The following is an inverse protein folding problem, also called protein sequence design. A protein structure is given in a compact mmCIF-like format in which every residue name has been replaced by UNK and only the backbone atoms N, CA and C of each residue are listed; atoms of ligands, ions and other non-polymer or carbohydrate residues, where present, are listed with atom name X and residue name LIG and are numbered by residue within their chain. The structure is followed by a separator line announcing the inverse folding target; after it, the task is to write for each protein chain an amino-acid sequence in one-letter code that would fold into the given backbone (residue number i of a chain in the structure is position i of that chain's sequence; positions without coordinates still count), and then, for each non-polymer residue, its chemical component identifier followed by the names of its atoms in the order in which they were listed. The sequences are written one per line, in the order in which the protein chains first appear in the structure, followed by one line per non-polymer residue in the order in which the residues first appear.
data_IF_245561042364
#
_entry.id   IF_245561042364
#
_cell.length_a   1.000
_cell.length_b   1.000
_cell.length_c   1.000
_cell.angle_alpha   90.00
_cell.angle_beta   90.00
_cell.angle_gamma   90.00
#
_symmetry.space_group_name_H-M   'P 1'
#
loop_
_entity.id
_entity.type
_entity.pdbx_description
1 polymer ?
#
# COMPACT_ATOMS: atom_id res chain seq x y z
N UNK A 1 13.62 6.94 -2.77
CA UNK A 1 14.15 5.78 -2.49
C UNK A 1 13.14 5.10 -2.13
N UNK A 2 13.14 3.57 -2.11
CA UNK A 2 12.13 2.93 -1.65
C UNK A 2 12.77 2.67 0.26
N UNK A 3 11.35 2.07 0.94
CA UNK A 3 10.98 2.50 2.25
C UNK A 3 10.53 1.41 2.80
N UNK A 4 10.63 0.50 3.64
CA UNK A 4 10.02 0.13 4.48
C UNK A 4 9.81 -0.03 5.61
N UNK A 5 8.62 1.14 6.34
CA UNK A 5 8.00 1.02 7.81
C UNK A 5 7.76 0.00 8.81
N UNK A 6 8.04 -0.20 9.57
CA UNK A 6 7.93 -1.29 10.86
C UNK A 6 7.32 -0.49 12.07
N UNK A 7 5.95 -0.69 12.10
CA UNK A 7 5.66 -0.36 13.70
C UNK A 7 4.50 -1.13 13.84
N UNK A 8 4.07 -1.33 15.20
CA UNK A 8 2.72 -2.45 15.84
C UNK A 8 1.18 -1.94 15.13
N UNK A 9 0.35 -2.67 15.46
CA UNK A 9 -1.12 -2.26 14.68
C UNK A 9 -1.05 -1.06 15.44
N UNK A 10 -2.12 -0.37 14.53
CA UNK A 10 -2.88 0.75 15.22
C UNK A 10 -1.52 2.44 16.05
N UNK A 11 -0.18 2.20 15.33
CA UNK A 11 0.70 3.16 15.30
C UNK A 11 0.80 4.24 14.62
N UNK A 12 -0.49 4.74 14.12
CA UNK A 12 -0.26 5.79 12.73
C UNK A 12 0.77 5.69 11.78
N UNK A 13 0.79 4.10 11.23
CA UNK A 13 1.47 3.59 10.03
C UNK A 13 0.98 4.53 8.87
N UNK A 14 -0.42 4.22 8.84
CA UNK A 14 -1.41 5.29 7.58
C UNK A 14 -0.47 7.00 7.72
N UNK A 15 -0.66 7.86 8.26
CA UNK A 15 0.10 8.83 8.54
C UNK A 15 1.25 9.20 8.17
N UNK A 16 2.30 8.10 8.64
CA UNK A 16 3.90 8.28 8.65
C UNK A 16 4.24 8.03 7.16
N UNK A 17 3.40 7.51 6.17
CA UNK A 17 3.97 7.54 4.76
C UNK A 17 2.83 8.91 4.14
N UNK A 18 1.92 8.93 4.62
CA UNK A 18 0.69 9.66 3.76
C UNK A 18 1.01 11.31 4.15
N UNK A 19 1.43 11.80 5.23
CA UNK A 19 1.69 13.15 5.35
C UNK A 19 2.68 13.32 4.51
N UNK A 20 3.82 12.53 4.40
CA UNK A 20 5.36 13.39 3.51
C UNK A 20 5.03 12.75 2.25
N UNK A 21 4.22 12.23 1.39
CA UNK A 21 3.28 12.08 0.00
C UNK A 21 2.70 13.06 -0.08
N UNK A 22 1.52 13.51 0.89
CA UNK A 22 0.88 15.06 0.69
C UNK A 22 1.43 16.31 0.80
N UNK A 23 2.44 16.05 1.51
CA UNK A 23 3.17 17.52 1.49
C UNK A 23 3.76 18.12 0.26
N UNK A 24 4.70 16.65 -0.42
CA UNK A 24 5.49 16.38 -1.20
C UNK A 24 4.05 17.51 -2.70
N UNK A 25 2.98 16.20 -2.58
CA UNK A 25 1.90 16.69 -3.96
C UNK A 25 1.62 17.85 -3.85
N UNK A 26 1.54 18.71 -2.48
CA UNK A 26 0.82 20.00 -2.34
C UNK A 26 2.08 20.57 -3.24
N UNK A 27 3.23 20.58 -2.82
CA UNK A 27 4.32 21.78 -3.24
C UNK A 27 4.92 21.18 -4.90
N UNK A 28 3.96 20.18 -5.59
CA UNK A 28 4.60 19.96 -6.46
C UNK A 28 4.19 20.68 -7.57
N UNK A 29 5.13 21.19 -9.02
CA UNK A 29 4.28 22.07 -9.97
C UNK A 29 3.30 21.13 -10.61
N UNK A 30 3.28 20.30 -10.55
CA UNK A 30 2.42 19.54 -11.87
C UNK A 30 1.99 17.90 -10.31
N UNK A 31 0.62 17.63 -10.66
CA UNK A 31 0.19 16.77 -10.06
C UNK A 31 0.76 15.36 -10.36
N UNK A 32 0.87 14.66 -9.19
CA UNK A 32 1.28 12.72 -9.72
C UNK A 32 0.24 11.82 -9.16
N UNK A 33 0.99 10.26 -9.97
CA UNK A 33 0.21 9.66 -9.27
C UNK A 33 0.59 9.23 -7.88
N UNK A 34 -0.49 8.45 -7.13
CA UNK A 34 -0.12 7.90 -5.57
C UNK A 34 -1.03 6.49 -6.41
N UNK A 35 -0.22 5.05 -5.79
CA UNK A 35 -0.75 4.06 -5.79
C UNK A 35 -0.69 3.39 -4.59
N UNK A 36 -1.91 3.61 -3.66
CA UNK A 36 -1.92 2.41 -2.85
C UNK A 36 -2.73 1.18 -2.49
N UNK A 37 -1.81 -0.02 -2.38
CA UNK A 37 -2.38 -1.49 -2.28
C UNK A 37 -2.34 -1.47 -1.13
N UNK A 38 -3.80 -2.20 -0.91
CA UNK A 38 -3.91 -3.02 0.26
C UNK A 38 -4.17 -4.66 -0.35
N UNK A 39 -3.92 -5.76 0.88
CA UNK A 39 -3.98 -7.34 0.66
C UNK A 39 -5.36 -7.61 -0.11
N UNK A 40 -6.53 -7.01 0.58
CA UNK A 40 -7.55 -7.70 0.64
C UNK A 40 -8.75 -5.76 0.46
N UNK A 41 -9.77 -6.59 -0.50
CA UNK A 41 -10.95 -5.47 -0.85
C UNK A 41 -11.45 -4.46 0.82
N UNK A 42 -11.39 -5.30 1.79
CA UNK A 42 -12.22 -5.30 3.07
C UNK A 42 -11.20 -3.94 3.97
N UNK A 43 -9.93 -4.35 3.52
CA UNK A 43 -8.95 -3.45 4.10
C UNK A 43 -9.13 -1.96 3.26
N UNK A 44 -8.94 -2.61 1.58
CA UNK A 44 -8.73 -1.12 1.33
C UNK A 44 -10.26 -0.49 1.21
N UNK A 45 -11.41 -0.24 1.14
CA UNK A 45 -12.79 0.15 1.63
C UNK A 45 -12.52 0.67 3.51
N UNK A 46 -12.13 -0.30 4.26
CA UNK A 46 -11.71 0.61 5.74
C UNK A 46 -10.92 1.72 5.67
N UNK A 47 -9.91 1.59 4.63
CA UNK A 47 -8.76 2.49 5.04
C UNK A 47 -9.47 3.84 3.65
N UNK A 48 -10.33 3.56 2.85
CA UNK A 48 -10.66 4.72 1.79
C UNK A 48 -11.65 5.69 2.73
N UNK A 49 -12.50 5.58 3.75
CA UNK A 49 -13.33 6.51 4.37
C UNK A 49 -11.83 7.49 5.59
N UNK A 50 -11.04 6.56 5.85
CA UNK A 50 -10.13 7.33 6.69
C UNK A 50 -9.19 8.43 5.89
N UNK A 51 -8.54 7.96 4.63
CA UNK A 51 -7.78 8.51 3.91
C UNK A 51 -8.87 9.93 2.49
N UNK A 52 -10.01 9.21 2.34
CA UNK A 52 -10.71 10.30 2.07
C UNK A 52 -10.80 11.30 2.99
N UNK A 53 -11.08 11.31 4.32
CA UNK A 53 -11.36 12.28 5.47
C UNK A 53 -9.59 13.73 5.32
N UNK A 54 -8.66 12.64 4.97
CA UNK A 54 -7.11 13.09 5.27
C UNK A 54 -7.24 14.14 3.92
N UNK A 55 -7.82 13.11 2.96
CA UNK A 55 -7.29 14.19 1.03
C UNK A 55 -8.19 15.12 1.13
N UNK A 56 -9.20 15.15 1.80
CA UNK A 56 -10.21 16.32 1.34
C UNK A 56 -9.49 17.49 2.31
N UNK A 57 -9.16 17.30 3.17
CA UNK A 57 -8.44 18.22 3.59
C UNK A 57 -7.18 19.42 2.60
N UNK A 58 -6.38 18.07 1.74
CA UNK A 58 -5.19 18.69 0.86
C UNK A 58 -5.64 18.58 -0.52
N UNK A 59 -6.84 17.75 -0.89
CA UNK A 59 -6.28 17.62 -2.50
C UNK A 59 -8.46 17.18 -2.68
N UNK A 60 -8.94 17.73 -3.74
CA UNK A 60 -10.46 17.42 -4.14
C UNK A 60 -10.55 16.21 -4.17
N UNK A 61 -11.61 15.59 -3.76
CA UNK A 61 -12.61 14.47 -3.55
C UNK A 61 -12.09 13.62 -4.67
N UNK A 62 -12.84 14.21 -5.73
CA UNK A 62 -12.53 13.81 -7.42
C UNK A 62 -10.83 12.92 -7.16
N UNK A 63 -9.69 13.63 -6.93
CA UNK A 63 -8.39 12.99 -6.99
C UNK A 63 -8.42 11.87 -6.36
N UNK A 64 -8.84 11.32 -5.77
CA UNK A 64 -9.07 10.17 -5.03
C UNK A 64 -10.21 8.72 -5.84
N UNK A 65 -10.16 7.57 -5.90
CA UNK A 65 -10.67 6.36 -6.59
C UNK A 65 -10.43 5.15 -5.35
N UNK A 66 -11.53 4.89 -5.70
CA UNK A 66 -10.59 3.31 -4.94
C UNK A 66 -11.09 1.97 -6.27
N UNK A 67 -10.64 1.70 -7.01
CA UNK A 67 -10.47 0.93 -7.99
C UNK A 67 -10.34 -0.73 -7.74
N UNK A 68 -11.29 -1.25 -7.40
CA UNK A 68 -11.90 -3.00 -7.15
C UNK A 68 -12.28 -3.29 -8.04
N UNK A 69 -13.29 -4.94 -7.89
CA UNK A 69 -14.22 -5.79 -8.65
C UNK A 69 -15.44 -5.18 -8.73
N UNK A 70 -15.88 -4.41 -7.73
CA UNK A 70 -16.67 -3.80 -7.17
C UNK A 70 -17.18 -2.41 -7.67
N UNK A 71 -16.41 -1.44 -7.98
CA UNK A 71 -16.56 -0.61 -8.73
C UNK A 71 -17.42 -0.70 -9.90
N UNK A 72 -18.21 0.18 -10.15
CA UNK A 72 -19.08 0.74 -11.46
C UNK A 72 -18.30 1.10 -12.77
N UNK A 73 -18.48 0.63 -13.64
CA UNK A 73 -18.08 0.67 -15.03
C UNK A 73 -17.89 2.65 -15.46
N UNK A 74 -18.65 3.21 -14.91
CA UNK A 74 -18.67 4.52 -15.21
C UNK A 74 -17.89 5.20 -14.05
N UNK A 75 -17.89 4.93 -13.16
CA UNK A 75 -16.60 5.16 -11.64
C UNK A 75 -15.30 4.86 -12.67
N UNK A 76 -15.00 3.59 -12.81
CA UNK A 76 -13.40 3.10 -13.51
C UNK A 76 -12.83 4.10 -14.26
N UNK A 77 -13.99 4.41 -15.23
CA UNK A 77 -13.51 5.57 -16.56
C UNK A 77 -13.30 7.12 -16.21
N UNK A 78 -13.63 7.19 -15.01
CA UNK A 78 -13.77 8.42 -14.16
C UNK A 78 -12.36 8.17 -13.34
N UNK A 79 -11.77 7.29 -12.64
CA UNK A 79 -11.28 7.06 -11.54
C UNK A 79 -9.86 7.24 -12.64
N UNK A 80 -9.42 6.44 -14.10
CA UNK A 80 -8.55 6.40 -14.94
C UNK A 80 -8.45 7.63 -15.33
N UNK A 81 -9.37 8.57 -15.94
CA UNK A 81 -9.03 9.93 -16.16
C UNK A 81 -8.76 11.01 -15.46
N UNK A 82 -9.19 10.78 -13.75
CA UNK A 82 -8.54 12.13 -13.06
C UNK A 82 -8.45 11.74 -11.80
N UNK A 83 -8.13 10.53 -11.27
CA UNK A 83 -7.34 10.59 -9.99
C UNK A 83 -6.20 10.55 -9.88
N UNK A 84 -5.36 11.54 -8.92
CA UNK A 84 -3.98 11.14 -8.77
C UNK A 84 -4.04 10.38 -7.56
N UNK A 85 -4.48 9.45 -6.61
CA UNK A 85 -4.68 8.68 -5.66
C UNK A 85 -5.75 7.51 -5.79
N UNK A 86 -5.12 5.96 -6.27
CA UNK A 86 -5.63 4.91 -6.56
C UNK A 86 -5.60 4.15 -5.51
N UNK A 87 -6.63 4.00 -4.56
CA UNK A 87 -6.69 2.93 -3.97
C UNK A 87 -7.34 1.71 -4.56
N UNK A 88 -6.17 0.40 -4.53
CA UNK A 88 -6.28 -1.09 -5.07
C UNK A 88 -6.18 -1.98 -4.27
N UNK A 89 -5.92 -3.39 -4.85
CA UNK A 89 -5.44 -4.30 -4.84
C UNK A 89 -5.07 -5.53 -5.68
N UNK A 90 -3.48 -6.44 -5.31
CA UNK A 90 -3.00 -7.09 -6.30
C UNK A 90 -3.32 -7.45 -7.48
N UNK A 91 -4.61 -8.37 -7.17
CA UNK A 91 -5.70 -8.90 -8.14
C UNK A 91 -6.01 -7.85 -9.03
N UNK A 92 -7.24 -6.62 -8.78
CA UNK A 92 -7.05 -5.35 -9.87
C UNK A 92 -6.18 -4.94 -10.49
N UNK A 93 -4.96 -5.28 -9.65
CA UNK A 93 -3.39 -4.51 -10.82
C UNK A 93 -3.28 -5.78 -11.98
N UNK A 94 -3.68 -6.89 -11.61
CA UNK A 94 -3.05 -7.98 -12.29
C UNK A 94 -4.01 -7.95 -13.54
N UNK A 95 -5.52 -8.09 -12.82
CA UNK A 95 -6.26 -7.63 -13.56
C UNK A 95 -7.12 -6.74 -14.46
N UNK A 96 -6.92 -6.01 -13.77
CA UNK A 96 -8.29 -4.54 -14.17
C UNK A 96 -7.09 -3.55 -14.76
N UNK A 97 -5.69 -3.27 -14.23
CA UNK A 97 -4.61 -2.30 -14.49
C UNK A 97 -3.49 -2.74 -15.69
N UNK A 98 -2.99 -3.61 -15.90
CA UNK A 98 -1.76 -4.29 -16.61
C UNK A 98 -2.45 -4.24 -17.87
N UNK A 99 -3.81 -5.06 -18.21
CA UNK A 99 -4.00 -5.32 -19.52
C UNK A 99 -4.76 -3.79 -20.51
N UNK A 100 -5.25 -3.02 -19.19
CA UNK A 100 -5.50 -1.70 -19.72
C UNK A 100 -4.73 -0.90 -19.83
N UNK A 101 -3.22 -1.08 -19.92
CA UNK A 101 -2.60 0.02 -19.53
C UNK A 101 -2.17 1.44 -20.11
N UNK A 102 -2.19 0.61 -21.85
CA UNK A 102 -2.22 2.07 -23.08
C UNK A 102 -3.65 2.87 -22.80
N UNK A 103 -4.79 1.85 -22.58
CA UNK A 103 -6.60 2.51 -22.96
C UNK A 103 -6.67 3.62 -21.85
N UNK A 104 -6.29 3.07 -20.77
CA UNK A 104 -7.34 4.22 -19.55
C UNK A 104 -6.02 4.59 -18.76
N UNK A 105 -5.15 3.63 -18.12
CA UNK A 105 -4.07 3.96 -17.10
C UNK A 105 -2.75 4.48 -17.68
N UNK A 106 -2.71 5.15 -19.62
CA UNK A 106 -1.40 5.60 -19.52
C UNK A 106 -0.86 6.84 -18.77
N UNK A 107 -1.73 7.57 -18.75
CA UNK A 107 -1.37 8.74 -18.51
C UNK A 107 -1.36 8.61 -16.82
N UNK A 108 -1.96 8.45 -15.90
CA UNK A 108 -1.92 7.61 -14.39
C UNK A 108 -0.56 7.18 -14.34
N UNK A 109 -0.62 5.99 -14.97
CA UNK A 109 1.11 5.52 -15.10
C UNK A 109 2.28 6.19 -15.53
N UNK A 110 1.76 7.17 -16.44
CA UNK A 110 3.21 8.00 -17.00
C UNK A 110 3.91 9.07 -15.91
N UNK A 111 2.25 9.28 -14.41
CA UNK A 111 2.96 10.37 -13.73
C UNK A 111 3.19 9.78 -12.48
N UNK A 112 3.10 8.15 -12.45
CA UNK A 112 3.04 6.94 -11.18
C UNK A 112 4.55 7.62 -9.90
N UNK A 113 4.52 8.07 -9.04
CA UNK A 113 5.59 8.53 -8.63
C UNK A 113 5.59 7.76 -6.88
N UNK A 114 4.82 7.10 -6.12
CA UNK A 114 4.75 6.58 -5.42
C UNK A 114 3.45 5.09 -5.72
N UNK A 115 4.06 4.14 -5.10
CA UNK A 115 3.43 2.85 -4.83
C UNK A 115 3.39 2.64 -3.31
N UNK A 116 2.70 2.56 -2.70
CA UNK A 116 2.35 2.47 -1.25
C UNK A 116 1.91 0.87 -0.84
N UNK A 117 2.50 -0.28 -0.43
CA UNK A 117 1.85 -0.92 -0.13
C UNK A 117 1.94 -1.21 1.51
N UNK A 118 0.85 -1.91 1.80
CA UNK A 118 0.31 -1.43 3.43
C UNK A 118 0.10 -3.23 3.52
N UNK A 119 0.53 -3.83 5.02
CA UNK A 119 -0.03 -5.22 5.48
C UNK A 119 1.09 -6.22 4.35
N UNK A 120 2.15 -5.74 3.96
CA UNK A 120 3.59 -5.87 3.14
C UNK A 120 3.53 -7.63 3.39
N UNK A 121 3.78 -8.26 4.72
CA UNK A 121 4.11 -9.09 5.39
C UNK A 121 3.03 -10.46 5.26
N UNK A 122 1.63 -9.58 4.76
CA UNK A 122 1.08 -11.05 4.22
C UNK A 122 1.19 -11.61 3.02
N UNK A 123 1.90 -10.95 2.20
CA UNK A 123 2.79 -11.76 0.54
C UNK A 123 3.70 -12.62 0.93
N UNK A 124 2.67 -13.50 1.34
CA UNK A 124 4.07 -14.69 1.71
C UNK A 124 3.51 -16.29 0.59
N UNK A 125 5.15 -17.09 0.63
CA UNK A 125 4.32 -18.22 0.01
C UNK A 125 3.82 -18.29 -1.55
N UNK A 126 3.07 -18.66 -1.93
CA UNK A 126 2.29 -19.01 -3.14
C UNK A 126 2.08 -17.73 -3.87
N UNK A 127 0.96 -17.12 -2.51
CA UNK A 127 0.21 -15.65 -2.85
C UNK A 127 1.58 -14.50 -3.39
N UNK A 128 2.67 -14.71 -2.33
CA UNK A 128 3.56 -13.95 -2.81
C UNK A 128 4.48 -13.70 -3.42
N UNK A 129 4.76 -15.18 -4.29
CA UNK A 129 5.36 -15.45 -5.84
C UNK A 129 4.22 -14.91 -6.68
N UNK A 130 3.31 -15.08 -6.32
CA UNK A 130 2.04 -14.53 -7.66
C UNK A 130 2.69 -12.92 -7.60
N UNK A 131 2.08 -12.00 -6.64
CA UNK A 131 2.40 -10.81 -6.40
C UNK A 131 3.44 -10.06 -7.00
N UNK A 132 4.63 -11.27 -6.17
CA UNK A 132 6.02 -10.30 -6.80
C UNK A 132 5.84 -10.26 -8.27
N UNK A 133 5.72 -11.67 -8.90
CA UNK A 133 5.67 -11.61 -10.56
C UNK A 133 4.75 -10.70 -11.08
N UNK A 134 3.25 -9.62 -9.95
CA UNK A 134 2.44 -9.06 -10.66
C UNK A 134 3.21 -7.72 -10.83
N UNK A 135 3.83 -7.53 -9.84
CA UNK A 135 5.12 -6.15 -9.61
C UNK A 135 5.51 -5.74 -10.31
N UNK A 136 6.38 -7.25 -10.68
CA UNK A 136 7.46 -7.26 -12.30
C UNK A 136 7.69 -6.56 -13.25
N UNK A 137 5.71 -7.10 -13.61
CA UNK A 137 5.24 -6.72 -14.68
C UNK A 137 4.74 -5.01 -14.84
N UNK A 138 4.43 -5.05 -13.68
CA UNK A 138 3.98 -3.71 -13.23
C UNK A 138 5.12 -2.51 -13.37
N UNK A 139 6.33 -2.71 -12.82
CA UNK A 139 7.40 -2.21 -13.06
C UNK A 139 7.35 -1.14 -14.50
N UNK A 140 7.76 -2.51 -15.42
CA UNK A 140 8.14 -2.96 -16.58
C UNK A 140 6.84 -1.91 -17.67
N UNK A 141 5.77 -1.70 -17.11
CA UNK A 141 4.38 -1.05 -17.79
C UNK A 141 4.78 0.47 -16.87
N UNK A 142 5.31 0.79 -15.94
CA UNK A 142 5.79 1.83 -15.85
C UNK A 142 7.43 2.63 -16.56
N UNK A 143 8.11 2.06 -16.74
CA UNK A 143 8.96 2.11 -17.56
C UNK A 143 8.50 2.79 -19.09
N UNK A 144 7.61 1.26 -19.36
CA UNK A 144 7.38 2.01 -21.07
C UNK A 144 6.57 3.21 -20.76
N UNK A 145 5.77 3.78 -20.26
CA UNK A 145 5.34 5.21 -20.06
C UNK A 145 5.99 6.19 -19.26
N UNK A 146 7.31 5.31 -18.94
CA UNK A 146 8.04 7.03 -18.40
C UNK A 146 8.22 7.47 -16.78
N UNK A 147 8.17 6.69 -16.42
CA UNK A 147 8.04 6.56 -14.49
C UNK A 147 9.13 5.65 -14.50
N UNK A 148 9.22 5.82 -12.82
CA UNK A 148 10.11 5.15 -11.79
C UNK A 148 9.28 5.40 -10.76
N UNK A 149 8.23 4.92 -10.06
CA UNK A 149 7.40 4.60 -8.89
C UNK A 149 9.05 4.29 -7.90
N UNK A 150 8.65 5.12 -6.30
CA UNK A 150 9.63 4.82 -5.01
C UNK A 150 8.05 3.94 -4.24
N UNK A 151 8.88 2.76 -3.97
CA UNK A 151 7.85 2.15 -2.60
C UNK A 151 8.22 2.68 -1.38
N UNK A 152 6.61 3.07 -0.95
CA UNK A 152 6.68 3.28 0.24
C UNK A 152 5.45 1.37 1.16
N UNK A 153 6.49 1.02 1.77
CA UNK A 153 6.04 -0.40 2.25
C UNK A 153 5.58 -0.35 3.52
N UNK A 154 4.48 -1.13 4.11
CA UNK A 154 3.89 -0.88 5.87
C UNK A 154 3.70 -2.18 6.21
N UNK A 155 4.21 -2.59 7.29
CA UNK A 155 4.42 -4.19 7.92
C UNK A 155 4.09 -4.05 9.46
N UNK A 156 3.63 -5.33 9.87
CA UNK A 156 3.62 -5.31 11.33
C UNK A 156 4.98 -6.25 11.70
N UNK A 157 5.02 -6.04 13.23
CA UNK A 157 6.75 -6.30 13.63
C UNK A 157 6.97 -7.62 12.98
N UNK A 158 7.78 -7.87 12.17
CA UNK A 158 8.52 -9.43 11.64
C UNK A 158 9.83 -9.67 11.62
N UNK A 159 10.40 -10.55 11.67
CA UNK A 159 11.61 -10.65 11.87
C UNK A 159 12.64 -10.09 11.31
N UNK A 160 12.63 -10.41 9.71
CA UNK A 160 13.27 -9.92 8.62
C UNK A 160 11.86 -8.65 7.23
N UNK A 161 12.01 -7.91 7.98
CA UNK A 161 10.80 -7.12 6.87
C UNK A 161 11.73 -6.48 5.90
N UNK A 162 13.23 -5.63 6.12
CA UNK A 162 13.55 -5.56 4.70
C UNK A 162 14.21 -6.34 3.75
N UNK A 163 14.77 -7.80 4.32
CA UNK A 163 15.28 -8.94 2.87
C UNK A 163 13.73 -9.55 2.63
N UNK A 164 12.42 -9.53 3.08
CA UNK A 164 11.48 -10.00 2.91
C UNK A 164 10.80 -8.87 1.51
N UNK A 165 11.00 -7.28 1.56
CA UNK A 165 10.47 -6.61 0.49
C UNK A 165 11.03 -6.29 -0.49
N UNK A 166 12.73 -6.78 -0.40
CA UNK A 166 13.94 -6.98 -1.25
C UNK A 166 13.56 -8.07 -1.96
N UNK A 167 13.13 -8.84 -1.60
CA UNK A 167 12.68 -10.33 -2.32
C UNK A 167 11.72 -10.21 -3.01
N UNK A 168 10.98 -9.69 -3.21
CA UNK A 168 9.55 -9.21 -3.33
C UNK A 168 9.36 -8.18 -4.44
N UNK A 169 10.20 -6.90 -4.29
CA UNK A 169 10.41 -6.33 -5.26
C UNK A 169 11.65 -5.96 -6.35
N UNK A 170 12.62 -6.83 -5.74
CA UNK A 170 13.84 -6.75 -6.29
C UNK A 170 14.73 -5.60 -6.56
N UNK A 171 14.16 -5.01 -5.44
CA UNK A 171 14.90 -3.51 -5.51
C UNK A 171 15.28 -3.44 -3.90
N UNK A 172 15.89 -2.42 -3.46
CA UNK A 172 17.16 -1.74 -2.26
C UNK A 172 15.94 -1.05 -1.49
N UNK A 173 16.06 -1.61 -0.21
CA UNK A 173 14.99 -1.13 0.43
C UNK A 173 15.85 -0.26 1.79
N UNK A 174 15.06 0.88 2.21
CA UNK A 174 15.72 1.36 3.44
C UNK A 174 14.47 0.93 4.88
N UNK A 175 14.93 0.88 5.97
CA UNK A 175 14.52 0.32 6.49
C UNK A 175 14.03 0.64 7.72
N UNK A 176 12.82 1.40 8.54
CA UNK A 176 12.57 2.27 9.58
C UNK A 176 11.70 1.67 10.63
N UNK A 177 12.21 1.73 11.65
CA UNK A 177 11.82 0.37 12.56
C UNK A 177 11.56 1.54 13.99
N UNK A 178 12.10 2.92 14.05
CA UNK A 178 11.77 3.54 15.14
C UNK A 178 10.55 4.51 15.16
N UNK A 179 9.84 4.26 15.73
CA UNK A 179 8.47 4.70 15.75
C UNK A 179 7.86 5.72 16.52
N UNK A 180 9.00 5.86 17.47
CA UNK A 180 8.95 6.83 18.95
C UNK A 180 7.43 7.09 19.32
N UNK A 181 7.03 5.82 19.70
CA UNK A 181 5.61 5.68 20.27
C UNK A 181 5.85 5.48 21.75
N UNK A 182 5.13 5.63 22.80
CA UNK A 182 5.20 5.39 23.87
C UNK A 182 4.85 4.09 24.06
N UNK A 183 6.05 3.13 24.89
CA UNK A 183 5.62 1.73 25.09
C UNK A 183 5.02 1.85 26.42
N UNK A 184 3.75 1.35 26.81
CA UNK A 184 3.16 0.96 27.86
C UNK A 184 3.46 -0.70 28.66
N UNK A 185 4.03 -0.60 29.91
CA UNK A 185 4.52 -2.24 30.44
C UNK A 185 3.72 -3.00 29.86
N UNK A 186 3.86 -4.21 29.83
CA UNK A 186 3.14 -5.14 29.55
C UNK A 186 3.56 -6.22 30.21
N UNK A 187 2.65 -6.96 31.35
CA UNK A 187 2.95 -8.32 31.94
C UNK A 187 2.46 -9.30 31.10
N UNK A 188 3.34 -10.11 30.58
CA UNK A 188 2.66 -11.46 30.21
C UNK A 188 2.55 -12.41 31.17
N UNK A 189 1.66 -13.04 31.25
CA UNK A 189 1.44 -14.44 32.20
C UNK A 189 1.10 -15.47 31.44
N UNK A 190 2.00 -16.55 31.80
CA UNK A 190 2.27 -17.40 31.09
C UNK A 190 1.49 -18.71 31.89
N UNK A 191 -0.41 -18.95 32.00
CA UNK A 191 -0.85 -19.70 32.62
C UNK A 191 -1.00 -21.51 31.69
N UNK A 192 -0.21 -22.51 32.71
CA UNK A 192 -0.41 -23.55 32.41
C UNK A 192 -1.64 -24.14 32.79
N UNK A 193 -2.62 -24.41 32.31
CA UNK A 193 -4.28 -25.01 32.89
C UNK A 193 -3.77 -26.14 33.11
N UNK A 194 -4.33 -26.94 34.54
CA UNK A 194 -4.25 -28.04 35.32
C UNK A 194 -4.70 -28.98 33.85
N UNK A 195 -3.96 -30.25 34.22
CA UNK A 195 -4.42 -31.32 33.21
C UNK A 195 -5.83 -31.78 33.73
N UNK A 196 -7.21 -31.99 32.76
CA UNK A 196 -8.31 -33.07 33.42
C UNK A 196 -7.73 -33.88 34.14
N UNK A 197 -7.90 -34.06 35.22
CA UNK A 197 -7.95 -35.03 36.57
C UNK A 197 -6.90 -34.33 38.19
N UNK A 198 -6.39 -33.37 37.27
CA UNK A 198 -5.34 -32.33 38.63
C UNK A 198 -6.20 -31.83 39.27
N UNK A 199 -6.34 -32.29 40.93
CA UNK A 199 -7.27 -31.22 41.65
C UNK A 199 -5.80 -29.93 42.28
N UNK A 200 -6.96 -28.39 42.06
CA UNK A 200 -5.48 -27.83 42.38
C UNK A 200 -5.32 -27.68 43.87
#
# INVERSE_FOLDING_TARGET
RNTVIVSQTASGKTLSFLLPILSEYIRAPSPFGVLLLYPTKALSRDQEGTLGRLLKAAVESQRLGTFDGDTPREERQNIQRIADFVITNPDMLHAGVLPNHNRGWKNFLGRLRYIVVDEVHTYRGDFGSHVANVFRRFLRVCEIHGSRPSFVCCSATVGNPREHVEALFRQPFTLIRRDGAPRPRRDLYLINPPHPGESA
#
